data_IF_451220118048
#
_entry.id   IF_451220118048
#
_cell.length_a   1.000
_cell.length_b   1.000
_cell.length_c   1.000
_cell.angle_alpha   90.00
_cell.angle_beta   90.00
_cell.angle_gamma   90.00
#
_symmetry.space_group_name_H-M   'P 1'
#
loop_
_entity.id
_entity.type
_entity.pdbx_description
1 polymer ?
#
# COMPACT_ATOMS: atom_id res chain seq x y z
N UNK A 1 -5.24 3.47 17.28
CA UNK A 1 -4.23 1.78 17.24
C UNK A 1 -4.71 1.39 15.35
N UNK A 2 -3.65 1.18 15.13
CA UNK A 2 -3.18 1.08 13.43
C UNK A 2 -3.48 -0.10 12.88
N UNK A 3 -4.46 -0.70 12.67
CA UNK A 3 -4.43 -1.74 11.62
C UNK A 3 -3.56 -2.51 10.60
N UNK A 4 -2.32 -1.29 10.32
CA UNK A 4 -1.38 -1.34 9.60
C UNK A 4 -0.30 -2.69 10.08
N UNK A 5 -0.10 -2.61 11.82
CA UNK A 5 0.40 -3.60 12.37
C UNK A 5 0.50 -5.05 12.15
N UNK A 6 -0.92 -5.38 11.86
CA UNK A 6 -1.35 -6.75 11.96
C UNK A 6 -0.88 -7.58 10.38
N UNK A 7 -0.48 -6.57 9.29
CA UNK A 7 -0.46 -7.39 8.26
C UNK A 7 1.08 -7.68 7.94
N UNK A 8 2.27 -7.29 8.57
CA UNK A 8 3.36 -7.45 8.44
C UNK A 8 3.76 -8.75 9.77
N UNK A 9 3.24 -8.86 10.72
CA UNK A 9 3.12 -9.80 11.62
C UNK A 9 2.91 -11.58 11.32
N UNK A 10 1.62 -11.42 10.34
CA UNK A 10 0.74 -12.84 10.13
C UNK A 10 1.82 -13.58 9.01
N UNK A 11 2.74 -12.95 8.09
CA UNK A 11 3.10 -13.34 6.66
C UNK A 11 4.65 -13.97 7.39
N UNK A 12 4.88 -14.01 8.04
CA UNK A 12 6.32 -14.37 8.81
C UNK A 12 5.95 -15.77 9.62
N UNK A 13 5.67 -16.92 8.65
CA UNK A 13 6.12 -18.21 9.40
C UNK A 13 7.35 -18.60 9.51
N UNK A 14 7.75 -17.56 10.94
CA UNK A 14 9.31 -18.21 11.59
C UNK A 14 9.11 -19.87 11.71
N UNK A 15 9.84 -20.53 11.61
CA UNK A 15 10.41 -21.90 12.28
C UNK A 15 9.92 -21.16 13.77
N UNK A 16 10.12 -22.30 14.06
CA UNK A 16 9.70 -22.42 15.71
C UNK A 16 10.82 -21.94 16.67
N UNK A 17 11.86 -22.59 16.22
CA UNK A 17 13.11 -22.19 16.56
C UNK A 17 13.80 -21.22 16.56
N UNK A 18 13.38 -20.06 15.51
CA UNK A 18 13.49 -18.68 15.21
C UNK A 18 12.28 -17.91 15.92
N UNK A 19 11.17 -18.44 16.16
CA UNK A 19 10.12 -17.48 17.35
C UNK A 19 10.96 -17.58 18.87
N UNK A 20 11.07 -18.61 19.07
CA UNK A 20 11.78 -18.82 20.65
C UNK A 20 12.92 -17.93 20.74
N UNK A 21 14.39 -17.76 19.73
CA UNK A 21 15.35 -17.04 19.66
C UNK A 21 14.70 -15.85 20.26
N UNK A 22 14.19 -15.36 19.11
CA UNK A 22 13.51 -13.71 18.71
C UNK A 22 12.62 -13.34 20.71
N UNK A 23 12.00 -14.41 21.25
CA UNK A 23 11.32 -14.11 22.29
C UNK A 23 12.43 -13.94 23.67
N UNK A 24 13.53 -14.66 23.32
CA UNK A 24 14.55 -15.21 23.93
C UNK A 24 15.44 -13.76 24.45
N UNK A 25 15.42 -13.54 23.40
CA UNK A 25 16.65 -11.69 22.94
C UNK A 25 15.64 -10.48 23.41
N UNK A 26 14.58 -10.92 22.95
CA UNK A 26 13.57 -9.77 24.08
C UNK A 26 13.45 -9.60 25.16
N UNK A 27 13.26 -10.77 26.07
CA UNK A 27 13.24 -10.74 26.94
C UNK A 27 14.65 -10.72 27.63
N UNK A 28 15.62 -11.05 26.89
CA UNK A 28 16.99 -10.45 27.34
C UNK A 28 17.34 -8.81 27.61
N UNK A 29 16.61 -8.14 26.66
CA UNK A 29 16.54 -7.01 26.08
C UNK A 29 15.95 -6.47 27.38
N UNK A 30 14.64 -6.67 27.82
CA UNK A 30 14.01 -6.10 28.95
C UNK A 30 14.18 -6.33 30.42
N UNK A 31 15.08 -7.82 30.39
CA UNK A 31 15.85 -7.66 31.79
C UNK A 31 17.09 -6.69 32.36
N UNK A 32 17.80 -6.53 31.25
CA UNK A 32 18.80 -5.05 31.19
C UNK A 32 18.58 -3.95 31.40
N UNK A 33 17.54 -3.34 30.94
CA UNK A 33 16.36 -2.41 31.72
C UNK A 33 16.89 -2.03 32.76
N UNK A 34 16.62 -3.05 33.78
CA UNK A 34 16.35 -3.46 35.16
C UNK A 34 17.78 -3.16 35.76
N UNK A 35 18.39 -3.74 35.42
CA UNK A 35 20.28 -4.05 35.93
C UNK A 35 21.54 -2.64 35.33
N UNK A 36 21.32 -1.88 35.82
CA UNK A 36 22.12 -0.46 35.52
C UNK A 36 23.53 -0.91 35.62
N UNK A 37 24.10 -1.75 34.67
CA UNK A 37 25.31 -1.74 34.58
C UNK A 37 26.11 -0.92 33.46
N UNK A 38 26.80 0.63 33.62
CA UNK A 38 26.32 1.13 32.59
C UNK A 38 27.65 1.05 31.16
N UNK A 39 28.32 0.28 31.68
CA UNK A 39 29.63 0.49 30.71
C UNK A 39 29.40 -0.81 29.48
N UNK A 40 28.43 -2.11 29.72
CA UNK A 40 28.98 -2.65 28.48
C UNK A 40 27.43 -2.70 27.69
N UNK A 41 26.31 -1.88 28.34
CA UNK A 41 24.92 -1.91 27.89
C UNK A 41 24.85 -1.41 26.07
N UNK A 42 25.03 -0.33 25.72
CA UNK A 42 24.78 0.24 24.91
C UNK A 42 25.69 -1.00 23.73
N UNK A 43 26.44 -1.14 23.71
CA UNK A 43 27.36 -3.09 23.44
C UNK A 43 26.37 -3.53 22.92
N UNK A 44 26.10 -3.89 24.24
CA UNK A 44 25.09 -5.29 24.30
C UNK A 44 23.64 -5.40 23.30
N UNK A 45 22.60 -4.13 23.79
CA UNK A 45 21.84 -3.75 23.20
C UNK A 45 21.85 -3.30 21.83
N UNK A 46 22.87 -3.34 20.83
CA UNK A 46 23.25 -2.77 19.65
C UNK A 46 23.48 -4.87 19.21
N UNK A 47 24.45 -5.29 19.67
CA UNK A 47 24.55 -6.76 19.18
C UNK A 47 23.35 -7.24 19.42
N UNK A 48 22.44 -7.29 20.11
CA UNK A 48 20.87 -7.90 20.26
C UNK A 48 20.15 -7.34 19.15
N UNK A 49 20.09 -6.31 18.67
CA UNK A 49 19.64 -5.61 17.65
C UNK A 49 19.86 -6.07 16.32
N UNK A 50 21.34 -6.33 16.19
CA UNK A 50 21.89 -6.77 15.02
C UNK A 50 21.15 -7.74 14.85
N UNK A 51 21.80 -8.77 15.68
CA UNK A 51 21.57 -10.13 16.16
C UNK A 51 19.54 -10.85 15.01
N UNK A 52 18.90 -9.70 16.37
CA UNK A 52 17.51 -9.57 15.80
C UNK A 52 17.31 -9.73 14.20
N UNK A 53 17.91 -8.29 13.65
CA UNK A 53 17.89 -7.67 12.30
C UNK A 53 18.15 -8.93 11.04
N UNK A 54 18.93 -9.25 11.82
CA UNK A 54 20.04 -10.69 11.03
C UNK A 54 18.72 -11.75 10.89
N UNK A 55 18.28 -12.06 11.99
CA UNK A 55 17.18 -13.25 12.11
C UNK A 55 15.61 -12.95 11.02
N UNK A 56 15.52 -12.29 11.15
CA UNK A 56 13.81 -11.29 10.76
C UNK A 56 14.86 -11.26 9.33
N UNK A 57 15.90 -10.79 8.75
CA UNK A 57 16.14 -11.01 7.27
C UNK A 57 16.27 -12.65 6.72
N UNK A 58 16.77 -12.72 7.79
CA UNK A 58 17.18 -14.54 7.17
C UNK A 58 15.38 -15.31 7.11
N UNK A 59 15.19 -15.02 7.99
CA UNK A 59 13.31 -15.53 8.08
C UNK A 59 12.39 -15.18 6.45
N UNK A 60 13.00 -13.49 6.38
CA UNK A 60 11.81 -13.00 5.19
C UNK A 60 12.63 -13.64 3.93
N UNK A 61 14.34 -13.98 3.83
CA UNK A 61 14.83 -14.61 2.44
C UNK A 61 14.35 -15.99 2.56
N UNK A 62 14.26 -16.68 3.61
CA UNK A 62 13.57 -17.97 3.56
C UNK A 62 12.18 -17.96 3.37
N UNK A 63 11.61 -17.21 3.54
CA UNK A 63 10.00 -17.16 3.60
C UNK A 63 10.05 -16.74 1.89
N UNK A 64 10.33 -15.93 1.28
CA UNK A 64 10.52 -16.39 -0.30
C UNK A 64 11.44 -17.21 -1.01
N UNK A 65 11.87 -17.71 -0.56
CA UNK A 65 12.58 -19.10 -1.02
C UNK A 65 11.43 -20.70 -0.64
N UNK A 66 10.79 -20.45 0.57
CA UNK A 66 9.72 -21.39 0.67
C UNK A 66 8.56 -20.76 0.19
N UNK A 67 8.15 -20.77 -1.18
CA UNK A 67 7.20 -20.65 -1.86
C UNK A 67 6.24 -21.92 -1.44
N UNK A 68 5.55 -21.41 -0.11
CA UNK A 68 4.39 -22.48 0.02
C UNK A 68 3.38 -22.24 -1.62
N UNK A 69 2.61 -23.50 -2.16
CA UNK A 69 1.98 -23.12 -3.24
C UNK A 69 0.79 -21.74 -2.93
N UNK A 70 1.03 -20.60 -3.06
CA UNK A 70 0.21 -20.02 -2.75
C UNK A 70 -1.58 -19.86 -3.68
N UNK A 71 -2.05 -19.82 -2.37
CA UNK A 71 -3.86 -20.46 -2.82
C UNK A 71 -3.83 -20.00 -4.32
N UNK A 72 -4.57 -21.12 -5.68
CA UNK A 72 -4.99 -20.19 -6.64
C UNK A 72 -5.46 -19.16 -6.60
N UNK A 73 -5.93 -18.55 -5.06
CA UNK A 73 -6.64 -17.14 -4.70
C UNK A 73 -6.36 -16.33 -4.54
N UNK A 74 -4.75 -16.52 -3.72
CA UNK A 74 -3.63 -14.96 -3.30
C UNK A 74 -3.17 -15.03 -4.38
N UNK A 75 -2.81 -15.78 -5.49
CA UNK A 75 -1.62 -14.97 -6.42
C UNK A 75 -2.67 -14.39 -7.56
N UNK A 76 -3.89 -15.06 -7.50
CA UNK A 76 -4.81 -13.99 -8.71
C UNK A 76 -5.34 -12.66 -7.70
N UNK A 77 -5.38 -12.40 -6.39
CA UNK A 77 -5.39 -11.07 -6.06
C UNK A 77 -4.68 -10.24 -6.12
N UNK A 78 -3.17 -10.66 -5.54
CA UNK A 78 -2.05 -10.36 -5.98
C UNK A 78 -1.64 -9.46 -7.56
N UNK A 79 -2.18 -10.40 -8.18
CA UNK A 79 -1.34 -10.03 -9.79
C UNK A 79 -2.57 -8.72 -9.83
N UNK A 80 -3.34 -9.03 -10.22
CA UNK A 80 -4.99 -8.27 -10.19
C UNK A 80 -4.61 -6.44 -8.96
N UNK A 81 -3.55 -6.89 -7.94
CA UNK A 81 -3.20 -5.09 -7.54
C UNK A 81 -2.06 -4.91 -8.43
N UNK A 82 -0.98 -5.90 -8.62
CA UNK A 82 0.04 -5.19 -9.39
C UNK A 82 -0.77 -4.87 -11.48
N UNK A 83 -1.47 -5.42 -11.72
CA UNK A 83 -2.28 -5.06 -13.12
C UNK A 83 -2.78 -3.73 -12.69
N UNK A 84 -3.41 -3.71 -11.68
CA UNK A 84 -4.44 -2.77 -11.58
C UNK A 84 -3.47 -1.12 -11.05
N UNK A 85 -1.78 -1.08 -10.23
CA UNK A 85 -0.98 -0.72 -10.14
C UNK A 85 -0.34 -0.11 -11.38
N UNK A 86 -0.29 -0.86 -11.90
CA UNK A 86 0.32 -0.96 -13.73
C UNK A 86 -0.32 0.46 -14.33
N UNK A 87 -1.83 -0.13 -14.17
CA UNK A 87 -2.63 0.14 -15.17
C UNK A 87 -3.34 1.65 -15.23
N UNK A 88 -3.22 2.43 -13.83
CA UNK A 88 -3.78 3.01 -13.05
C UNK A 88 -4.37 4.54 -13.57
N UNK A 89 -3.85 4.50 -14.45
CA UNK A 89 -3.91 5.69 -15.79
C UNK A 89 -4.74 5.54 -16.61
N UNK A 90 -4.99 4.73 -17.07
CA UNK A 90 -5.89 4.22 -18.33
C UNK A 90 -7.05 3.64 -17.77
N UNK A 91 -8.16 3.12 -18.96
CA UNK A 91 -9.48 3.06 -18.63
C UNK A 91 -9.48 1.08 -18.28
N UNK A 92 -9.84 0.74 -17.10
CA UNK A 92 -9.59 -0.85 -17.06
C UNK A 92 -11.14 -1.52 -16.73
N UNK A 93 -10.91 -2.47 -17.88
CA UNK A 93 -12.49 -2.83 -17.96
C UNK A 93 -12.57 -4.23 -17.25
N UNK A 94 -13.61 -5.01 -17.05
CA UNK A 94 -13.80 -6.06 -16.81
C UNK A 94 -13.80 -7.44 -17.63
N UNK A 95 -13.94 -6.82 -18.85
CA UNK A 95 -13.48 -8.02 -19.92
C UNK A 95 -11.84 -7.66 -20.04
N UNK A 96 -11.23 -6.71 -19.61
CA UNK A 96 -9.59 -6.82 -20.04
C UNK A 96 -9.11 -8.03 -18.77
N UNK A 97 -9.58 -7.51 -17.50
CA UNK A 97 -9.31 -8.60 -16.40
C UNK A 97 -9.64 -10.08 -16.69
N UNK A 98 -10.63 -9.78 -17.54
CA UNK A 98 -11.18 -11.33 -17.44
C UNK A 98 -10.32 -12.17 -18.74
N UNK A 99 -9.78 -11.42 -19.55
CA UNK A 99 -8.99 -11.83 -20.66
C UNK A 99 -7.63 -11.86 -20.30
N UNK A 100 -7.25 -10.95 -19.24
CA UNK A 100 -5.49 -11.21 -18.75
C UNK A 100 -5.41 -12.02 -18.02
N UNK A 101 -6.42 -12.78 -16.82
CA UNK A 101 -7.01 -13.54 -15.80
C UNK A 101 -7.19 -15.15 -15.99
N UNK A 102 -7.96 -15.25 -17.06
CA UNK A 102 -8.66 -16.27 -17.62
C UNK A 102 -9.48 -16.54 -16.78
N UNK A 103 -10.12 -15.62 -15.97
CA UNK A 103 -11.00 -15.89 -15.43
C UNK A 103 -11.98 -15.03 -15.14
N UNK A 104 -13.10 -15.67 -15.23
CA UNK A 104 -14.79 -15.07 -15.48
C UNK A 104 -14.85 -13.72 -14.26
N UNK A 105 -15.49 -12.66 -15.07
CA UNK A 105 -15.38 -11.46 -13.79
C UNK A 105 -16.42 -11.60 -12.82
N UNK A 106 -17.46 -12.55 -12.63
CA UNK A 106 -18.12 -13.01 -11.06
C UNK A 106 -17.22 -13.49 -10.46
N UNK A 107 -16.36 -13.90 -10.54
CA UNK A 107 -15.12 -14.63 -10.05
C UNK A 107 -14.58 -14.04 -9.25
N UNK A 108 -13.49 -13.08 -10.70
CA UNK A 108 -12.52 -11.86 -9.90
C UNK A 108 -13.40 -10.86 -9.08
N UNK A 109 -14.77 -10.47 -8.92
CA UNK A 109 -15.20 -9.48 -8.63
C UNK A 109 -15.57 -10.15 -7.04
N UNK A 110 -15.71 -11.36 -6.95
CA UNK A 110 -16.14 -12.07 -5.85
C UNK A 110 -15.27 -12.35 -4.57
N UNK A 111 -14.13 -12.78 -5.64
CA UNK A 111 -12.69 -13.51 -4.73
C UNK A 111 -12.12 -12.09 -4.53
N UNK A 112 -11.91 -11.03 -5.08
CA UNK A 112 -11.53 -9.41 -4.69
C UNK A 112 -12.30 -8.58 -3.85
N UNK A 113 -13.76 -8.72 -3.54
CA UNK A 113 -14.62 -7.90 -2.30
C UNK A 113 -14.54 -9.08 -0.98
N UNK A 114 -13.91 -11.01 -1.41
CA UNK A 114 -13.64 -11.50 0.01
C UNK A 114 -12.44 -10.84 0.18
N UNK A 115 -11.61 -10.62 -0.29
CA UNK A 115 -10.36 -10.53 0.13
C UNK A 115 -9.74 -8.97 0.80
N UNK A 116 -10.56 -7.94 -0.06
CA UNK A 116 -10.48 -6.86 0.44
C UNK A 116 -11.58 -6.30 0.99
N UNK A 117 -12.27 -6.28 1.35
CA UNK A 117 -14.03 -6.23 1.88
C UNK A 117 -14.31 -5.36 0.97
N UNK A 118 -13.70 -4.57 0.07
CA UNK A 118 -14.43 -3.45 -0.89
C UNK A 118 -14.18 -4.40 -2.39
N UNK A 119 -15.71 -3.31 -2.64
CA UNK A 119 -15.30 -3.37 -4.46
C UNK A 119 -14.58 -3.34 -4.90
N UNK A 120 -14.61 -4.34 -6.16
CA UNK A 120 -13.03 -3.47 -7.20
C UNK A 120 -12.58 -2.09 -7.68
N UNK A 121 -14.44 -1.93 -8.31
CA UNK A 121 -14.30 -0.71 -8.82
C UNK A 121 -14.34 0.53 -7.74
N UNK A 122 -14.57 0.48 -6.64
CA UNK A 122 -14.13 1.56 -5.42
C UNK A 122 -12.70 1.36 -5.12
N UNK A 123 -11.85 0.45 -5.08
CA UNK A 123 -10.82 0.18 -4.83
C UNK A 123 -9.94 1.19 -6.24
N UNK A 124 -10.12 1.26 -7.13
CA UNK A 124 -9.71 1.95 -8.42
C UNK A 124 -9.85 2.80 -8.84
N UNK A 125 -10.96 3.18 -8.03
CA UNK A 125 -11.73 4.77 -8.74
C UNK A 125 -10.62 5.11 -7.03
N UNK A 126 -10.29 4.58 -5.74
CA UNK A 126 -9.96 5.71 -4.69
C UNK A 126 -8.17 5.76 -5.31
N UNK A 127 -7.60 4.73 -5.52
CA UNK A 127 -6.17 4.77 -6.16
C UNK A 127 -6.15 5.82 -7.32
N UNK A 128 -6.93 6.35 -7.95
CA UNK A 128 -6.85 7.21 -8.87
C UNK A 128 -6.86 8.72 -8.19
N UNK A 129 -7.83 8.65 -7.19
CA UNK A 129 -8.13 9.60 -6.80
C UNK A 129 -6.84 10.47 -5.64
N UNK A 130 -6.42 9.19 -5.06
CA UNK A 130 -5.08 9.17 -3.88
C UNK A 130 -3.54 9.73 -5.39
N UNK A 131 -4.03 9.44 -6.75
CA UNK A 131 -2.94 9.85 -7.75
C UNK A 131 -3.20 11.22 -7.96
N UNK A 132 -4.72 11.71 -8.20
CA UNK A 132 -5.19 12.95 -8.42
C UNK A 132 -4.75 14.16 -7.45
N UNK A 133 -4.38 13.42 -5.71
CA UNK A 133 -4.41 14.48 -4.71
C UNK A 133 -2.55 14.56 -4.80
N UNK A 134 -1.95 13.72 -5.37
CA UNK A 134 -0.48 14.10 -5.29
C UNK A 134 -0.51 14.83 -5.96
N UNK A 135 -1.01 15.13 -7.48
CA UNK A 135 -0.97 15.63 -8.67
C UNK A 135 -1.43 17.52 -8.43
N UNK A 136 -2.41 17.53 -7.31
CA UNK A 136 -3.30 18.55 -7.15
C UNK A 136 -1.57 19.70 -5.96
N UNK A 137 -1.41 18.54 -4.93
CA UNK A 137 -0.10 19.00 -4.59
C UNK A 137 1.05 19.00 -4.86
N UNK A 138 1.51 18.80 -6.38
CA UNK A 138 2.51 19.23 -7.23
C UNK A 138 2.00 20.90 -7.65
N UNK A 139 0.71 20.93 -7.65
CA UNK A 139 0.53 22.35 -8.41
C UNK A 139 -0.35 22.16 -9.88
N UNK A 140 -0.16 20.96 -9.77
CA UNK A 140 -1.37 20.50 -11.60
C UNK A 140 -2.82 21.44 -11.59
N UNK A 141 -3.06 22.07 -12.75
CA UNK A 141 -4.76 22.47 -12.97
C UNK A 141 -5.50 21.18 -12.80
N UNK A 142 -6.76 21.52 -12.31
CA UNK A 142 -7.26 20.34 -12.14
C UNK A 142 -8.17 20.08 -13.46
N UNK A 143 -8.00 20.95 -14.65
CA UNK A 143 -8.56 20.13 -15.97
C UNK A 143 -7.67 19.28 -16.47
N UNK A 144 -6.01 19.28 -15.62
CA UNK A 144 -5.56 18.06 -16.33
C UNK A 144 -5.09 17.31 -14.80
N UNK A 145 -5.31 16.95 -14.04
CA UNK A 145 -5.30 16.18 -12.99
C UNK A 145 -6.36 15.24 -13.11
N UNK A 146 -7.46 15.50 -13.24
CA UNK A 146 -8.47 14.29 -14.04
C UNK A 146 -8.08 13.22 -14.82
N UNK A 147 -7.64 14.23 -16.00
CA UNK A 147 -7.41 13.26 -16.98
C UNK A 147 -5.94 12.01 -16.64
N UNK A 148 -4.81 12.83 -16.19
CA UNK A 148 -3.39 12.44 -15.81
C UNK A 148 -3.76 11.03 -14.67
N UNK A 149 -5.00 11.58 -14.02
CA UNK A 149 -5.58 10.36 -13.10
C UNK A 149 -6.38 9.37 -13.53
N UNK A 150 -6.60 8.97 -14.77
CA UNK A 150 -6.95 8.57 -15.51
C UNK A 150 -8.71 8.50 -15.11
N UNK A 151 -8.96 9.52 -15.42
CA UNK A 151 -10.55 9.58 -15.15
C UNK A 151 -11.27 9.41 -16.64
N UNK A 152 -11.96 9.48 -17.15
CA UNK A 152 -13.05 9.58 -18.49
C UNK A 152 -13.25 10.62 -18.43
N UNK A 153 -13.80 11.64 -17.32
CA UNK A 153 -14.32 12.66 -17.83
C UNK A 153 -14.41 13.57 -16.44
N UNK A 154 -14.28 14.54 -16.63
CA UNK A 154 -14.27 15.76 -15.13
C UNK A 154 -15.56 15.19 -14.45
N UNK A 155 -17.04 15.00 -14.82
CA UNK A 155 -18.36 14.72 -14.25
C UNK A 155 -17.84 13.57 -12.85
N UNK A 156 -17.16 12.44 -13.76
CA UNK A 156 -17.02 11.29 -12.97
C UNK A 156 -16.01 11.76 -11.62
N UNK A 157 -14.95 12.38 -12.06
CA UNK A 157 -13.69 12.87 -10.66
C UNK A 157 -14.43 13.51 -10.15
N UNK A 158 -15.10 14.56 -10.47
CA UNK A 158 -15.63 15.64 -9.53
C UNK A 158 -16.60 14.96 -8.75
N UNK A 159 -17.60 14.32 -8.74
CA UNK A 159 -18.27 13.15 -7.58
C UNK A 159 -17.85 12.01 -7.08
N UNK A 160 -16.94 11.49 -7.78
CA UNK A 160 -16.21 10.71 -7.13
C UNK A 160 -15.09 10.94 -5.68
N UNK A 161 -14.28 12.22 -6.28
CA UNK A 161 -13.50 13.49 -5.54
C UNK A 161 -14.47 14.06 -4.02
N UNK A 162 -15.56 14.21 -4.36
CA UNK A 162 -16.26 15.19 -3.42
C UNK A 162 -16.71 14.15 -2.78
N UNK A 163 -17.22 12.51 -3.20
CA UNK A 163 -17.70 11.57 -2.37
C UNK A 163 -16.72 11.18 -1.13
N UNK A 164 -15.77 10.92 -1.45
CA UNK A 164 -14.11 10.24 -1.02
C UNK A 164 -13.81 11.26 0.00
N UNK A 165 -13.78 12.95 -0.28
CA UNK A 165 -13.12 13.71 0.92
C UNK A 165 -14.13 14.59 0.93
N UNK A 166 -15.56 14.57 1.31
CA UNK A 166 -15.99 15.53 1.85
C UNK A 166 -16.52 16.86 1.22
N UNK A 167 -15.42 17.24 0.53
CA UNK A 167 -15.21 18.68 -0.48
C UNK A 167 -14.62 18.44 -1.79
N UNK A 168 -14.87 19.78 -2.81
CA UNK A 168 -15.09 19.61 -4.17
C UNK A 168 -13.52 20.23 -4.41
N UNK A 169 -12.72 19.32 -5.69
CA UNK A 169 -11.56 19.47 -6.18
C UNK A 169 -10.84 21.08 -5.80
N UNK A 170 -11.65 22.15 -6.25
CA UNK A 170 -11.28 23.06 -6.06
C UNK A 170 -11.13 24.33 -5.04
N UNK A 171 -12.18 23.27 -3.98
CA UNK A 171 -11.64 23.57 -2.32
C UNK A 171 -10.24 22.77 -2.20
N UNK A 172 -10.31 21.75 -2.38
CA UNK A 172 -9.14 21.01 -1.80
C UNK A 172 -8.04 21.55 -2.28
N UNK A 173 -7.64 21.90 -3.75
CA UNK A 173 -6.75 22.92 -4.10
C UNK A 173 -6.08 23.90 -3.42
N UNK A 174 -7.21 24.90 -3.75
CA UNK A 174 -7.07 25.95 -2.53
C UNK A 174 -6.64 25.69 -1.16
N UNK A 175 -7.02 24.92 -0.47
CA UNK A 175 -6.74 24.44 0.83
C UNK A 175 -4.80 23.98 1.09
N UNK A 176 -5.08 23.29 -0.29
CA UNK A 176 -3.38 22.65 -0.15
C UNK A 176 -2.50 23.37 -0.47
N UNK A 177 -2.98 24.18 -1.57
CA UNK A 177 -1.88 25.43 -2.08
C UNK A 177 -2.02 26.73 -1.53
N UNK A 178 -1.85 27.75 -0.47
CA UNK A 178 -2.72 28.53 0.05
C UNK A 178 -1.89 29.76 -0.14
N UNK A 179 -0.60 29.54 -1.08
CA UNK A 179 0.52 30.76 -1.67
C UNK A 179 -0.35 30.77 -3.47
N UNK A 180 -1.01 31.62 -3.52
CA UNK A 180 -1.44 32.07 -4.95
C UNK A 180 -0.40 31.68 -6.25
N UNK A 181 0.00 30.06 -5.84
CA UNK A 181 0.92 30.01 -7.36
C UNK A 181 0.06 29.34 -8.47
N UNK A 182 -0.52 30.68 -9.03
CA UNK A 182 -1.10 30.11 -10.26
C UNK A 182 -0.49 28.99 -11.12
N UNK A 183 -1.60 28.31 -11.81
CA UNK A 183 -0.88 26.64 -12.05
C UNK A 183 -0.06 27.35 -13.60
N UNK A 184 1.10 26.86 -13.36
CA UNK A 184 2.04 26.99 -14.52
C UNK A 184 1.69 26.32 -15.72
N UNK A 185 1.43 27.21 -16.11
CA UNK A 185 0.76 27.35 -17.81
C UNK A 185 2.07 26.64 -18.46
N UNK A 186 2.46 25.15 -18.88
CA UNK A 186 3.10 24.80 -20.00
C UNK A 186 2.19 25.07 -21.07
N UNK A 187 3.08 26.28 -21.66
CA UNK A 187 2.34 26.70 -23.33
C UNK A 187 4.01 25.40 -23.75
N UNK A 188 2.91 24.79 -24.03
CA UNK A 188 3.09 23.60 -25.21
C UNK A 188 3.53 24.63 -26.55
N UNK A 189 4.74 24.59 -27.25
CA UNK A 189 4.85 24.68 -28.84
C UNK A 189 4.51 23.46 -29.79
#
# INVERSE_FOLDING_TARGET
>A
MCIRDSYICTSVHCESEIQSLCKNLCRKLLLQEQEKDEYACPIFEKSILSMLLVLILRACIHAEFKQRPRSRKVFLIDNLFEYIHAHLTEEITLDDLEKQFFVSKYHILREFKKATGQTLHGYIVKNKLELCQKYIAEGLPITEVYKLGGFGGYNHFFRAFRQEYGMTPKEYYKATLPDGRQPQRKDTK
#
